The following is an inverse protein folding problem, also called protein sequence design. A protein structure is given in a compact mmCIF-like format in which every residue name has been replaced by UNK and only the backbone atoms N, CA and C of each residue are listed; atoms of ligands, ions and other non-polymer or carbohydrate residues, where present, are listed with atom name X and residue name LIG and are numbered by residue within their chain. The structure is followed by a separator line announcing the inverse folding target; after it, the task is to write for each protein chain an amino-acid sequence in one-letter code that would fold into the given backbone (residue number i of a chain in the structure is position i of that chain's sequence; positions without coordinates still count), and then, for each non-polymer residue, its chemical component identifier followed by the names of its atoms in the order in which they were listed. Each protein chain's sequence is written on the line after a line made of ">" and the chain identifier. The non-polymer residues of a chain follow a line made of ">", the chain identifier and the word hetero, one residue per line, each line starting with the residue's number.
data_IF_828036647470
#
_entry.id   IF_828036647470
#
_cell.length_a   1.000
_cell.length_b   1.000
_cell.length_c   1.000
_cell.angle_alpha   90.00
_cell.angle_beta   90.00
_cell.angle_gamma   90.00
#
_symmetry.space_group_name_H-M   'P 1'
#
loop_
_entity.id
_entity.type
_entity.pdbx_description
1 polymer ?
#
# COMPACT_ATOMS: atom_id res chain seq x y z
N UNK A 1 46.17 -15.18 -8.04
CA UNK A 1 44.95 -15.87 -7.89
C UNK A 1 44.42 -15.63 -6.71
N UNK A 2 43.92 -14.61 -6.53
CA UNK A 2 43.17 -13.67 -5.51
C UNK A 2 42.09 -12.51 -5.84
N UNK A 3 42.17 -12.14 -6.97
CA UNK A 3 41.39 -11.33 -8.04
C UNK A 3 40.00 -11.98 -8.11
N UNK A 4 39.89 -13.07 -8.34
CA UNK A 4 38.99 -14.04 -8.93
C UNK A 4 37.43 -13.92 -7.92
N UNK A 5 38.26 -14.21 -6.75
CA UNK A 5 37.75 -14.63 -5.57
C UNK A 5 36.51 -12.90 -5.02
N UNK A 6 37.17 -11.90 -5.18
CA UNK A 6 36.69 -10.66 -4.92
C UNK A 6 35.47 -10.31 -5.54
N UNK A 7 35.07 -10.63 -7.20
CA UNK A 7 33.98 -10.64 -7.96
C UNK A 7 32.75 -11.07 -7.89
N UNK A 8 33.15 -12.47 -7.11
CA UNK A 8 31.91 -13.43 -7.05
C UNK A 8 30.86 -12.91 -5.54
N UNK A 9 32.05 -12.26 -4.55
CA UNK A 9 31.62 -11.30 -3.64
C UNK A 9 30.66 -10.23 -3.64
N UNK A 10 31.67 -9.32 -4.48
CA UNK A 10 31.17 -8.05 -5.26
C UNK A 10 29.72 -7.84 -5.36
N UNK A 11 29.60 -9.70 -6.37
CA UNK A 11 28.41 -9.64 -7.36
C UNK A 11 27.32 -10.05 -6.35
N UNK A 12 27.49 -10.64 -5.26
CA UNK A 12 26.39 -11.26 -4.62
C UNK A 12 25.89 -10.64 -3.29
N UNK A 13 26.82 -9.47 -2.86
CA UNK A 13 26.56 -8.53 -2.47
C UNK A 13 26.03 -7.12 -3.38
N UNK A 14 26.10 -7.18 -4.89
CA UNK A 14 25.47 -6.50 -5.58
C UNK A 14 24.04 -6.81 -5.69
N UNK A 15 24.09 -8.33 -5.83
CA UNK A 15 22.69 -9.01 -5.95
C UNK A 15 21.64 -8.95 -4.59
N UNK A 16 22.60 -9.14 -3.70
CA UNK A 16 21.71 -8.96 -2.22
C UNK A 16 21.16 -7.53 -2.41
N UNK A 17 22.10 -6.12 -2.64
CA UNK A 17 22.02 -5.14 -3.17
C UNK A 17 20.41 -4.85 -3.25
N UNK A 18 20.78 -5.27 -4.75
CA UNK A 18 19.84 -4.80 -5.50
C UNK A 18 18.23 -5.79 -5.73
N UNK A 19 18.43 -6.88 -4.74
CA UNK A 19 16.92 -7.43 -3.97
C UNK A 19 16.57 -6.46 -3.02
N UNK A 20 17.55 -5.49 -2.49
CA UNK A 20 16.92 -4.63 -0.91
C UNK A 20 16.08 -2.85 -1.63
N UNK A 21 16.27 -2.95 -2.82
CA UNK A 21 16.13 -1.51 -3.54
C UNK A 21 15.61 -2.04 -4.61
N UNK A 22 14.76 -2.38 -5.12
CA UNK A 22 13.74 -3.08 -6.34
C UNK A 22 12.66 -1.96 -6.17
N UNK A 23 11.86 -0.70 -6.43
CA UNK A 23 10.57 -0.33 -5.81
C UNK A 23 9.94 -1.66 -6.15
N UNK A 24 8.95 -1.49 -5.80
CA UNK A 24 8.08 -3.25 -4.83
C UNK A 24 6.80 -2.80 -5.91
N UNK A 25 6.64 -1.02 -5.88
CA UNK A 25 5.19 -0.63 -6.97
C UNK A 25 5.83 -0.75 -8.38
N UNK A 26 6.94 -0.81 -9.13
CA UNK A 26 7.20 -1.36 -10.28
C UNK A 26 6.78 -2.60 -10.57
N UNK A 27 7.09 -3.57 -9.79
CA UNK A 27 6.78 -5.14 -9.90
C UNK A 27 5.48 -5.30 -10.39
N UNK A 28 4.42 -5.11 -9.66
CA UNK A 28 2.85 -4.95 -10.25
C UNK A 28 2.86 -4.83 -12.09
N UNK A 29 3.66 -3.52 -12.51
CA UNK A 29 3.69 -3.45 -13.81
C UNK A 29 4.34 -4.46 -14.84
N UNK A 30 4.89 -5.48 -14.15
CA UNK A 30 5.46 -6.42 -14.91
C UNK A 30 4.34 -7.43 -14.95
N UNK A 31 3.45 -8.05 -16.40
CA UNK A 31 2.29 -8.46 -16.58
C UNK A 31 2.22 -9.98 -15.67
N UNK A 32 3.95 -10.50 -15.59
CA UNK A 32 3.93 -11.65 -14.68
C UNK A 32 3.71 -11.82 -13.45
N UNK A 33 4.06 -10.86 -12.75
CA UNK A 33 4.23 -10.66 -11.27
C UNK A 33 2.77 -9.48 -10.78
N UNK A 34 2.10 -9.26 -12.00
CA UNK A 34 1.17 -8.46 -11.38
C UNK A 34 0.15 -9.57 -10.77
N UNK A 35 -0.24 -10.79 -10.94
CA UNK A 35 -0.71 -11.81 -10.42
C UNK A 35 -0.71 -12.20 -8.54
N UNK A 36 0.68 -12.00 -7.94
CA UNK A 36 1.33 -12.34 -7.19
C UNK A 36 0.60 -11.11 -6.13
N UNK A 37 1.40 -9.63 -7.15
CA UNK A 37 0.90 -8.63 -6.23
C UNK A 37 -1.00 -8.43 -5.77
N UNK A 38 -1.58 -8.81 -6.55
CA UNK A 38 -2.55 -8.60 -6.39
C UNK A 38 -3.33 -9.50 -5.51
N UNK A 39 -2.58 -10.86 -5.26
CA UNK A 39 -2.88 -12.07 -4.29
C UNK A 39 -2.49 -11.41 -3.16
N UNK A 40 -1.60 -10.76 -2.73
CA UNK A 40 -0.94 -10.67 -1.47
C UNK A 40 -1.91 -9.21 -1.17
N UNK A 41 -1.98 -8.17 -2.13
CA UNK A 41 -3.06 -7.39 -1.29
C UNK A 41 -4.26 -7.75 -1.40
N UNK A 42 -5.17 -8.78 -1.97
CA UNK A 42 -6.24 -9.37 -1.14
C UNK A 42 -6.17 -10.05 -0.49
N UNK A 43 -5.19 -10.82 0.28
CA UNK A 43 -4.57 -11.32 1.55
C UNK A 43 -4.64 -10.68 2.58
N UNK A 44 -3.83 -9.27 2.69
CA UNK A 44 -4.09 -8.19 3.33
C UNK A 44 -5.28 -7.76 3.65
N UNK A 45 -5.87 -7.36 2.54
CA UNK A 45 -7.33 -6.79 2.74
C UNK A 45 -8.32 -7.60 3.61
N UNK A 46 -8.38 -9.04 3.21
CA UNK A 46 -9.33 -10.07 3.95
C UNK A 46 -8.51 -10.56 5.48
N UNK A 47 -7.36 -10.51 5.94
CA UNK A 47 -6.67 -10.83 6.89
C UNK A 47 -6.97 -9.87 8.13
N UNK A 48 -6.95 -8.07 7.44
CA UNK A 48 -6.78 -6.73 8.08
C UNK A 48 -8.47 -7.09 8.46
N UNK A 49 -9.37 -6.75 7.36
CA UNK A 49 -10.80 -6.81 7.51
C UNK A 49 -11.60 -7.48 8.48
N UNK A 50 -11.32 -8.95 8.36
CA UNK A 50 -11.57 -9.92 8.69
C UNK A 50 -11.03 -10.02 10.38
N UNK A 51 -10.33 -9.59 10.43
CA UNK A 51 -9.76 -9.86 11.78
C UNK A 51 -10.12 -8.95 12.74
N UNK A 52 -10.58 -7.31 12.09
CA UNK A 52 -10.96 -6.40 12.89
C UNK A 52 -12.44 -6.65 13.13
N UNK A 53 -13.37 -7.33 12.19
CA UNK A 53 -14.67 -7.37 12.36
C UNK A 53 -15.28 -8.58 13.29
N UNK A 54 -13.92 -9.38 13.25
CA UNK A 54 -14.15 -10.52 14.59
C UNK A 54 -13.85 -10.27 15.44
N UNK A 55 -13.16 -9.02 15.56
CA UNK A 55 -13.03 -9.01 17.17
C UNK A 55 -13.59 -7.81 17.67
N UNK A 56 -14.29 -6.72 16.59
CA UNK A 56 -15.70 -5.69 17.23
C UNK A 56 -16.83 -6.54 17.09
N UNK A 57 -16.96 -7.86 17.01
CA UNK A 57 -18.38 -8.61 16.70
C UNK A 57 -19.13 -8.06 15.79
N UNK A 58 -19.02 -7.47 14.70
CA UNK A 58 -19.49 -7.04 13.56
C UNK A 58 -20.31 -7.56 12.67
N UNK A 59 -20.01 -8.98 12.44
CA UNK A 59 -20.38 -10.12 11.40
C UNK A 59 -22.01 -10.17 12.33
N UNK A 60 -22.80 -10.18 11.44
CA UNK A 60 -23.88 -9.71 12.13
C UNK A 60 -25.25 -10.34 11.79
N UNK A 61 -25.88 -10.89 11.94
CA UNK A 61 -27.26 -11.26 10.87
C UNK A 61 -28.38 -9.99 10.86
N UNK A 62 -28.94 -9.74 10.15
CA UNK A 62 -29.80 -8.36 10.48
C UNK A 62 -30.74 -8.50 11.14
N UNK A 63 -30.31 -7.51 12.22
CA UNK A 63 -31.68 -6.71 13.40
C UNK A 63 -32.91 -6.11 12.35
N UNK A 64 -33.89 -7.00 12.21
CA UNK A 64 -34.84 -5.96 12.08
C UNK A 64 -35.77 -5.16 13.39
N UNK A 65 -35.47 -4.15 13.56
CA UNK A 65 -36.28 -2.90 14.66
C UNK A 65 -37.95 -3.02 14.00
N UNK A 66 -38.48 -3.87 14.44
CA UNK A 66 -40.42 -4.25 14.47
C UNK A 66 -41.21 -3.05 15.33
N UNK A 67 -41.02 -2.40 15.56
CA UNK A 67 -41.24 -1.21 16.90
C UNK A 67 -41.40 0.22 16.13
N UNK A 68 -42.14 0.81 15.11
CA UNK A 68 -42.34 1.84 14.48
C UNK A 68 -43.54 2.92 15.35
N UNK A 69 -43.36 4.16 15.28
CA UNK A 69 -44.14 5.09 14.84
C UNK A 69 -44.28 5.48 13.74
N UNK A 70 -45.51 6.14 13.14
CA UNK A 70 -45.97 6.27 11.78
C UNK A 70 -44.80 7.50 11.68
N UNK A 71 -44.31 7.02 10.26
CA UNK A 71 -43.08 8.57 9.72
C UNK A 71 -41.67 8.34 9.92
N UNK A 72 -41.16 7.27 10.62
CA UNK A 72 -39.65 6.89 10.69
C UNK A 72 -39.24 6.15 9.46
N UNK A 73 -38.18 6.48 8.90
CA UNK A 73 -37.67 5.99 7.80
C UNK A 73 -37.26 4.54 8.61
N UNK A 74 -37.33 3.76 7.61
CA UNK A 74 -36.59 2.26 8.34
C UNK A 74 -35.27 2.27 7.67
N UNK A 75 -34.22 2.45 9.14
CA UNK A 75 -33.07 2.50 9.48
C UNK A 75 -32.39 0.62 9.34
N UNK A 76 -32.31 0.01 8.27
CA UNK A 76 -31.94 -1.76 7.95
C UNK A 76 -30.77 -1.30 7.62
N UNK A 77 -30.00 -2.29 9.08
CA UNK A 77 -28.56 -2.11 8.81
C UNK A 77 -28.04 -3.00 8.21
N UNK A 78 -27.22 -2.46 7.58
CA UNK A 78 -26.41 -3.95 6.44
C UNK A 78 -26.21 -4.80 7.04
N UNK A 79 -26.45 -6.07 6.30
CA UNK A 79 -26.03 -7.70 6.81
C UNK A 79 -24.34 -7.54 6.42
N UNK A 80 -23.72 -8.11 7.36
CA UNK A 80 -21.96 -8.21 7.30
C UNK A 80 -22.01 -9.59 7.59
N UNK A 81 -21.91 -9.77 6.37
CA UNK A 81 -21.43 -11.37 6.20
C UNK A 81 -20.01 -11.72 5.04
N UNK A 82 -19.62 -12.88 5.39
CA UNK A 82 -18.52 -13.05 4.43
C UNK A 82 -18.38 -12.97 3.15
N UNK A 83 -19.46 -13.06 2.65
CA UNK A 83 -19.39 -12.96 0.93
C UNK A 83 -19.63 -11.32 0.74
N UNK A 84 -19.92 -10.35 1.25
CA UNK A 84 -19.78 -9.06 1.50
C UNK A 84 -18.30 -8.25 1.73
N UNK A 85 -17.89 -9.10 2.95
CA UNK A 85 -16.19 -8.74 3.00
C UNK A 85 -15.20 -9.25 1.95
N UNK A 86 -15.59 -10.17 1.47
CA UNK A 86 -14.41 -11.04 0.02
C UNK A 86 -15.15 -10.18 -0.85
N UNK A 87 -16.21 -9.72 -1.41
CA UNK A 87 -16.67 -8.39 -2.41
C UNK A 87 -16.20 -7.56 -1.81
N UNK A 88 -15.79 -6.74 -0.58
CA UNK A 88 -15.14 -5.97 -0.12
C UNK A 88 -13.85 -5.88 -0.83
N UNK A 89 -13.24 -7.04 -0.20
CA UNK A 89 -11.79 -6.67 -0.19
C UNK A 89 -10.93 -6.93 -1.45
N UNK A 90 -11.61 -8.14 -2.21
CA UNK A 90 -11.75 -8.08 -3.79
C UNK A 90 -11.48 -6.91 -4.45
N UNK A 91 -12.44 -5.82 -4.23
CA UNK A 91 -12.90 -4.20 -4.78
C UNK A 91 -11.36 -3.78 -4.59
N UNK A 92 -10.88 -3.68 -3.14
CA UNK A 92 -10.13 -2.98 -2.11
C UNK A 92 -8.71 -3.52 -3.03
N UNK A 93 -8.63 -4.71 -3.77
CA UNK A 93 -7.25 -4.85 -3.78
C UNK A 93 -6.72 -4.41 -5.29
N UNK A 94 -8.17 -4.78 -5.99
CA UNK A 94 -8.21 -4.57 -7.60
C UNK A 94 -7.82 -2.73 -7.37
N UNK A 95 -8.26 -1.70 -6.36
CA UNK A 95 -8.26 -0.37 -6.67
C UNK A 95 -6.74 -0.35 -5.95
N UNK A 96 -6.16 -1.09 -4.71
CA UNK A 96 -4.52 -1.04 -4.23
C UNK A 96 -4.05 -1.14 -5.56
N UNK A 97 -4.43 -2.00 -6.16
CA UNK A 97 -2.95 -2.49 -7.31
C UNK A 97 -3.21 -1.38 -8.44
N UNK A 98 -4.84 -0.78 -8.76
CA UNK A 98 -4.57 -0.05 -10.08
C UNK A 98 -4.27 1.91 -9.49
N UNK A 99 -4.18 1.69 -8.14
CA UNK A 99 -3.46 3.09 -7.69
C UNK A 99 -2.00 2.94 -7.30
N UNK A 100 -1.66 2.06 -7.47
CA UNK A 100 -0.33 2.24 -7.54
C UNK A 100 0.61 2.45 -9.40
N UNK A 101 -0.56 1.18 -9.68
CA UNK A 101 -0.56 1.35 -11.55
C UNK A 101 -0.14 2.69 -11.96
N UNK A 102 -1.85 3.63 -11.30
CA UNK A 102 -1.67 4.81 -11.94
C UNK A 102 -0.31 5.73 -11.37
N UNK A 103 0.03 5.49 -10.16
CA UNK A 103 1.23 6.43 -9.62
C UNK A 103 2.52 6.28 -10.62
N UNK A 104 2.73 4.82 -11.19
CA UNK A 104 4.22 4.46 -11.62
C UNK A 104 3.68 5.17 -13.26
N UNK A 105 2.50 5.23 -13.72
CA UNK A 105 2.75 5.43 -15.46
C UNK A 105 2.56 7.10 -15.17
N UNK A 106 1.97 7.52 -14.05
CA UNK A 106 2.53 9.36 -13.74
C UNK A 106 3.83 9.61 -13.35
N UNK A 107 4.39 8.69 -13.21
CA UNK A 107 5.99 9.42 -12.70
C UNK A 107 7.01 9.06 -14.22
N UNK A 108 6.62 7.76 -14.52
CA UNK A 108 6.92 7.55 -15.96
C UNK A 108 6.64 8.39 -17.13
N UNK A 109 5.48 9.20 -16.86
CA UNK A 109 5.31 10.55 -18.11
C UNK A 109 6.30 11.77 -17.38
N UNK A 110 6.27 11.78 -16.38
CA UNK A 110 6.42 13.02 -15.56
C UNK A 110 8.52 12.86 -16.35
N UNK A 111 8.86 11.63 -16.00
CA UNK A 111 10.45 11.50 -16.17
C UNK A 111 10.58 11.90 -17.47
N UNK A 112 9.97 10.76 -18.58
CA UNK A 112 9.38 11.60 -20.24
C UNK A 112 9.68 13.07 -20.31
N UNK A 113 8.46 13.86 -19.84
CA UNK A 113 8.32 15.01 -20.11
C UNK A 113 9.29 16.10 -19.48
N UNK A 114 9.95 15.66 -17.94
CA UNK A 114 11.15 16.17 -17.69
C UNK A 114 12.63 15.76 -17.39
N UNK A 115 12.94 15.96 -18.56
CA UNK A 115 14.56 14.64 -18.25
C UNK A 115 15.42 15.14 -17.48
N UNK A 116 15.68 16.63 -16.89
CA UNK A 116 15.85 16.93 -15.86
C UNK A 116 15.60 16.16 -14.49
N UNK A 117 14.67 15.97 -14.64
CA UNK A 117 14.31 14.81 -13.07
C UNK A 117 14.49 13.70 -13.30
N UNK A 118 14.95 12.89 -14.41
CA UNK A 118 15.42 11.68 -14.54
C UNK A 118 17.02 11.92 -14.22
N UNK A 119 17.76 12.26 -14.16
CA UNK A 119 18.70 12.41 -13.45
C UNK A 119 18.75 12.76 -11.67
N UNK A 120 17.51 13.07 -11.08
CA UNK A 120 17.64 13.06 -9.22
C UNK A 120 16.90 11.83 -9.25
N UNK A 121 15.78 11.09 -9.95
CA UNK A 121 14.52 9.99 -9.75
C UNK A 121 15.11 8.92 -10.38
N UNK A 122 15.86 7.95 -9.36
CA UNK A 122 16.41 6.35 -9.83
C UNK A 122 15.01 5.41 -9.55
N UNK A 123 14.28 5.20 -10.53
CA UNK A 123 13.52 4.40 -10.99
C UNK A 123 13.92 2.61 -10.42
N UNK A 124 15.11 2.27 -10.49
CA UNK A 124 15.82 1.41 -10.47
C UNK A 124 16.04 1.02 -8.83
N UNK A 125 16.86 2.23 -8.43
CA UNK A 125 17.40 2.22 -7.19
C UNK A 125 16.60 3.50 -6.29
N UNK A 126 15.77 3.18 -5.59
CA UNK A 126 15.19 3.89 -4.66
C UNK A 126 16.01 5.10 -3.57
N UNK A 127 16.97 4.49 -3.53
CA UNK A 127 18.15 4.54 -2.13
C UNK A 127 19.32 5.58 -3.00
N UNK A 128 19.39 5.65 -4.44
CA UNK A 128 20.89 6.23 -4.78
C UNK A 128 20.99 7.37 -4.37
N UNK A 129 19.56 8.61 -4.06
CA UNK A 129 20.02 9.44 -3.99
C UNK A 129 19.21 10.27 -3.05
N UNK A 130 19.32 11.32 -1.87
CA UNK A 130 18.57 12.11 -1.09
C UNK A 130 17.16 12.44 -1.84
N UNK A 131 17.26 12.99 -3.12
CA UNK A 131 16.33 13.35 -4.08
C UNK A 131 15.37 12.31 -4.66
N UNK A 132 15.94 11.44 -5.23
CA UNK A 132 15.47 9.99 -5.30
C UNK A 132 14.42 9.33 -4.25
N UNK A 133 15.25 9.26 -2.69
CA UNK A 133 14.87 8.46 -1.82
C UNK A 133 13.39 9.54 -1.23
N UNK A 134 13.61 10.78 -1.56
CA UNK A 134 12.30 12.06 -0.88
C UNK A 134 11.46 11.65 -1.64
N UNK A 135 11.81 12.01 -3.85
CA UNK A 135 10.61 12.08 -4.22
C UNK A 135 9.59 10.51 -4.16
N UNK A 136 10.30 9.46 -3.73
CA UNK A 136 9.36 7.90 -3.67
C UNK A 136 8.58 8.19 -2.47
N UNK A 137 9.13 8.41 -1.08
CA UNK A 137 8.59 8.99 -0.26
C UNK A 137 7.39 9.73 -0.37
N UNK A 138 7.59 10.72 -1.34
CA UNK A 138 6.05 11.60 -1.75
C UNK A 138 5.13 10.67 -1.97
N UNK A 139 5.63 9.82 -3.36
CA UNK A 139 4.60 8.93 -4.15
C UNK A 139 3.92 8.23 -3.32
N UNK A 140 4.72 7.11 -2.44
CA UNK A 140 4.17 6.33 -1.59
C UNK A 140 2.87 7.17 -0.52
N UNK A 141 3.19 8.01 0.09
CA UNK A 141 2.11 8.69 0.77
C UNK A 141 1.28 9.70 -0.61
N UNK A 142 1.52 9.50 -1.41
CA UNK A 142 0.01 10.12 -1.95
C UNK A 142 -0.58 8.75 -2.60
N UNK A 143 0.46 7.64 -3.04
CA UNK A 143 -0.50 6.47 -3.46
C UNK A 143 -1.66 5.93 -2.15
N UNK A 144 -0.76 5.70 -0.92
CA UNK A 144 -1.13 5.61 0.30
C UNK A 144 -2.73 6.49 1.03
N UNK A 145 -2.61 7.73 0.58
CA UNK A 145 -3.42 8.62 0.61
C UNK A 145 -4.84 8.60 -0.09
N UNK A 146 -4.58 7.99 -1.63
CA UNK A 146 -5.66 7.37 -2.26
C UNK A 146 -6.31 6.04 -1.78
N UNK A 147 -5.53 5.12 -1.44
CA UNK A 147 -5.84 4.00 -1.21
C UNK A 147 -6.78 4.54 0.33
N UNK A 148 -6.23 5.48 1.36
CA UNK A 148 -6.96 5.55 2.54
C UNK A 148 -8.19 5.81 2.32
N UNK A 149 -8.24 7.18 1.15
CA UNK A 149 -9.59 7.85 0.73
C UNK A 149 -10.33 6.70 0.31
N UNK A 150 -10.42 5.73 -0.62
CA UNK A 150 -11.06 4.91 -1.18
C UNK A 150 -11.60 4.16 0.01
N UNK A 151 -10.92 3.26 0.59
CA UNK A 151 -10.72 2.58 1.95
C UNK A 151 -11.84 3.01 2.88
N UNK A 152 -11.78 4.41 3.17
CA UNK A 152 -12.64 4.78 4.26
C UNK A 152 -14.11 4.95 3.74
N UNK A 153 -13.79 5.31 2.40
CA UNK A 153 -15.68 5.71 1.75
C UNK A 153 -16.32 4.23 1.60
N UNK A 154 -15.41 3.22 1.25
CA UNK A 154 -15.99 1.75 0.98
C UNK A 154 -16.45 0.93 2.30
N UNK A 155 -15.48 1.00 3.55
CA UNK A 155 -16.27 0.48 4.69
C UNK A 155 -17.18 1.22 5.06
N UNK A 156 -17.24 2.91 4.88
CA UNK A 156 -18.90 3.57 5.48
C UNK A 156 -20.09 2.88 4.83
N UNK A 157 -19.72 2.87 3.41
CA UNK A 157 -21.20 2.61 2.29
C UNK A 157 -21.09 1.28 1.73
N UNK A 158 -20.08 0.34 1.89
CA UNK A 158 -20.39 -1.08 1.87
C UNK A 158 -20.28 -1.85 3.02
N UNK A 159 -19.86 -1.71 3.88
CA UNK A 159 -20.02 -2.22 5.50
C UNK A 159 -20.47 -1.52 6.90
N UNK A 160 -21.11 -0.28 6.07
CA UNK A 160 -21.57 0.67 7.47
C UNK A 160 -20.87 0.52 8.54
N UNK A 161 -19.79 0.86 8.18
CA UNK A 161 -18.85 1.22 9.83
C UNK A 161 -19.04 2.38 9.92
N UNK A 162 -18.69 2.69 11.22
CA UNK A 162 -18.48 4.16 11.52
C UNK A 162 -17.43 5.42 10.99
N UNK A 163 -17.48 6.25 11.53
CA UNK A 163 -16.37 7.53 10.55
C UNK A 163 -15.15 7.28 11.11
N UNK A 164 -14.71 6.56 12.37
CA UNK A 164 -13.92 6.73 12.98
C UNK A 164 -13.06 4.95 12.97
N UNK A 165 -13.77 4.07 12.81
CA UNK A 165 -13.62 2.47 12.60
C UNK A 165 -13.36 2.49 10.70
N UNK A 166 -13.87 3.51 9.86
CA UNK A 166 -13.91 2.99 8.98
C UNK A 166 -12.75 3.97 8.37
N UNK A 167 -12.30 5.19 9.39
CA UNK A 167 -10.40 5.98 8.96
C UNK A 167 -9.56 4.97 9.60
N UNK A 168 -10.16 4.52 10.34
CA UNK A 168 -8.53 3.54 11.52
C UNK A 168 -8.14 1.96 10.29
N UNK A 169 -9.28 1.51 9.47
CA UNK A 169 -9.59 0.81 8.50
C UNK A 169 -8.79 1.22 7.09
N UNK A 170 -8.93 2.76 6.64
CA UNK A 170 -8.12 2.99 5.96
C UNK A 170 -7.27 3.09 5.93
N UNK A 171 -6.78 3.69 7.25
CA UNK A 171 -5.08 3.97 6.79
C UNK A 171 -4.33 3.03 7.52
N UNK A 172 -4.49 1.75 8.15
CA UNK A 172 -3.59 0.35 8.27
C UNK A 172 -3.77 0.15 7.42
N UNK A 173 -5.46 -0.47 6.28
CA UNK A 173 -4.56 -0.74 4.70
C UNK A 173 -3.91 -0.07 3.57
N UNK A 174 -3.90 1.76 3.95
CA UNK A 174 -2.87 2.42 3.59
C UNK A 174 -1.77 2.22 3.58
N UNK A 175 -1.33 1.73 4.88
CA UNK A 175 -0.09 1.41 5.65
C UNK A 175 0.57 0.40 4.78
N UNK A 176 -0.10 -0.76 4.94
CA UNK A 176 0.12 -2.25 4.38
C UNK A 176 0.17 -1.97 3.06
N UNK A 177 -0.59 -1.60 2.26
CA UNK A 177 -0.81 -1.81 0.90
C UNK A 177 0.45 -0.99 0.46
N UNK A 178 1.12 -0.02 0.68
CA UNK A 178 2.14 0.26 0.58
C UNK A 178 3.43 0.41 1.17
N UNK A 179 4.18 -0.83 1.26
CA UNK A 179 5.17 -1.16 2.45
C UNK A 179 6.42 -0.54 1.65
N UNK A 180 6.75 0.31 0.98
CA UNK A 180 7.49 1.06 0.81
C UNK A 180 7.71 2.10 1.96
N UNK A 181 6.73 2.28 2.46
CA UNK A 181 6.62 3.29 3.76
C UNK A 181 7.91 2.55 5.22
N UNK A 182 7.92 1.18 4.68
CA UNK A 182 9.22 0.67 5.79
C UNK A 182 10.19 0.66 5.46
N UNK A 183 10.42 1.16 3.87
CA UNK A 183 12.14 0.94 2.93
C UNK A 183 13.22 1.63 3.60
N UNK A 184 13.03 2.89 5.22
CA UNK A 184 14.10 3.90 4.91
C UNK A 184 15.55 2.70 5.06
N UNK A 185 16.25 2.92 4.61
CA UNK A 185 17.88 2.47 4.26
C UNK A 185 18.35 2.70 5.70
N UNK A 186 18.76 1.98 5.93
CA UNK A 186 19.48 1.85 7.00
C UNK A 186 20.93 2.66 6.65
N UNK A 187 21.34 2.81 5.19
CA UNK A 187 22.70 3.43 5.22
C UNK A 187 22.28 5.42 5.57
N UNK A 188 21.15 5.84 5.51
CA UNK A 188 20.94 7.52 5.78
C UNK A 188 21.01 7.07 7.34
N UNK A 189 20.30 6.38 8.10
CA UNK A 189 20.78 6.38 9.51
C UNK A 189 22.44 6.69 10.29
N UNK A 190 23.30 5.76 9.43
CA UNK A 190 24.66 6.24 9.54
C UNK A 190 24.96 6.98 8.76
N UNK A 191 24.80 7.57 7.69
CA UNK A 191 25.05 8.68 7.10
C UNK A 191 25.16 10.30 8.42
N UNK A 192 23.50 10.12 8.74
CA UNK A 192 23.23 11.07 9.44
C UNK A 192 23.35 10.87 11.09
N UNK A 193 23.78 9.95 11.37
CA UNK A 193 24.52 9.89 12.65
C UNK A 193 26.01 10.84 12.45
N UNK A 194 26.73 10.18 10.79
CA UNK A 194 28.31 10.12 11.38
C UNK A 194 28.01 11.96 10.57
N UNK A 195 26.73 12.99 10.30
CA UNK A 195 26.88 14.29 10.65
C UNK A 195 26.63 14.60 11.48
N UNK A 196 26.11 14.35 12.59
CA UNK A 196 25.78 14.95 13.72
C UNK A 196 26.75 14.62 15.22
N UNK A 197 27.85 13.93 14.97
CA UNK A 197 29.27 14.00 15.32
C UNK A 197 30.85 14.46 14.79
N UNK A 198 30.66 15.18 13.89
CA UNK A 198 31.02 16.50 13.01
C UNK A 198 30.58 18.15 13.10
#
# INVERSE_FOLDING_TARGET
>A
MILYKNDNLLKRERTTFSLMVFPLWTLPFTPKFFPAAFGLNFAINIIVVWTYLKLHKKFNKPKIYCFMAPGSQQQTQIEINNRLVFKYCLRAAFFGCFAIFLGGTAIGLLLKKFPIIDEYIDTFYVWSSFASGFFHILIAIFAGFIIYHYHRRMAKSRLGLDTAEASFLGIVIGLLTVPEFFLIPASWLSGLIQSLYH
#
